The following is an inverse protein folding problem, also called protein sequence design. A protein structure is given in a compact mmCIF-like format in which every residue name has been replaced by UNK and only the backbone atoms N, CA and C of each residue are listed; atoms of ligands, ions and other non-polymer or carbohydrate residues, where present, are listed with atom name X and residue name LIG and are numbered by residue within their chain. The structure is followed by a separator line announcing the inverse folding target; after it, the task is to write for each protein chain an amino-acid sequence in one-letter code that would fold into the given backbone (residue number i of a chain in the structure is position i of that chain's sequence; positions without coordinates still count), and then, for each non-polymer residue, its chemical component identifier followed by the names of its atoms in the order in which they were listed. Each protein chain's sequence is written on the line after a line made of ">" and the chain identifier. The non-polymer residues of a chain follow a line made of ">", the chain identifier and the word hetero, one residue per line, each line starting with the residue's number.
data_IF_350557193974
#
_entry.id   IF_350557193974
#
_cell.length_a   1.000
_cell.length_b   1.000
_cell.length_c   1.000
_cell.angle_alpha   90.00
_cell.angle_beta   90.00
_cell.angle_gamma   90.00
#
_symmetry.space_group_name_H-M   'P 1'
#
loop_
_entity.id
_entity.type
_entity.pdbx_description
1 polymer ?
#
# COMPACT_ATOMS: atom_id res chain seq x y z
N UNK A 1 50.38 6.94 3.03
CA UNK A 1 48.62 8.03 2.56
C UNK A 1 47.72 7.62 3.34
N UNK A 2 47.17 8.53 4.01
CA UNK A 2 45.97 7.99 4.52
C UNK A 2 44.79 7.45 3.99
N UNK A 3 44.02 6.58 3.69
CA UNK A 3 42.98 6.03 3.23
C UNK A 3 41.77 7.05 3.80
N UNK A 4 41.39 7.87 2.90
CA UNK A 4 40.08 8.27 2.86
C UNK A 4 39.20 7.55 2.80
N UNK A 5 38.25 7.52 3.83
CA UNK A 5 36.61 6.94 3.56
C UNK A 5 35.76 7.66 2.34
N UNK A 6 35.38 7.00 1.58
CA UNK A 6 34.39 7.76 0.63
C UNK A 6 32.95 8.14 1.42
N UNK A 7 32.39 8.74 0.90
CA UNK A 7 30.86 8.93 1.61
C UNK A 7 30.38 8.33 2.19
N UNK A 8 30.25 6.73 1.36
CA UNK A 8 29.21 5.57 1.56
C UNK A 8 29.84 5.03 2.55
N UNK A 9 31.62 4.43 2.63
CA UNK A 9 31.87 4.27 3.43
C UNK A 9 31.47 4.67 5.05
N UNK A 10 31.94 6.11 5.05
CA UNK A 10 31.53 6.79 6.53
C UNK A 10 30.26 6.85 6.55
N UNK A 11 29.44 7.29 5.59
CA UNK A 11 27.64 7.12 5.92
C UNK A 11 27.34 5.22 6.53
N UNK A 12 27.63 4.49 6.44
CA UNK A 12 27.97 3.02 6.61
C UNK A 12 28.10 2.44 7.81
N UNK A 13 29.08 3.23 8.33
CA UNK A 13 29.70 3.44 9.26
C UNK A 13 29.65 3.55 10.53
N UNK A 14 28.70 4.41 10.39
CA UNK A 14 27.86 5.23 11.65
C UNK A 14 27.11 4.22 12.73
N UNK A 15 27.17 4.35 13.87
CA UNK A 15 26.83 3.49 14.64
C UNK A 15 25.36 3.61 15.10
N UNK A 16 24.61 3.65 14.82
CA UNK A 16 22.78 3.92 14.76
C UNK A 16 21.99 3.29 15.89
N UNK A 17 23.05 2.61 16.46
CA UNK A 17 22.19 1.76 18.02
C UNK A 17 21.43 2.45 18.83
N UNK A 18 21.93 3.82 19.14
CA UNK A 18 21.46 4.83 20.34
C UNK A 18 19.88 5.87 19.58
N UNK A 19 20.04 5.51 18.05
CA UNK A 19 19.16 6.72 17.61
C UNK A 19 18.05 5.75 17.39
N UNK A 20 18.10 4.66 17.12
CA UNK A 20 16.85 3.76 16.44
C UNK A 20 15.29 3.76 17.89
N UNK A 21 14.36 3.30 17.05
CA UNK A 21 13.21 3.78 17.82
C UNK A 21 12.12 2.56 17.31
N UNK A 22 11.73 2.07 18.32
CA UNK A 22 10.64 0.89 18.22
C UNK A 22 9.67 1.75 16.86
N UNK A 23 9.00 1.13 15.84
CA UNK A 23 7.60 1.47 15.24
C UNK A 23 6.91 1.25 16.52
N UNK A 24 5.54 2.30 16.54
CA UNK A 24 4.55 2.16 17.13
C UNK A 24 3.45 0.64 16.47
N UNK A 25 3.49 0.03 15.17
CA UNK A 25 2.93 -0.85 14.52
C UNK A 25 3.82 -2.31 14.58
N UNK A 26 3.78 -3.19 14.56
CA UNK A 26 4.50 -4.40 14.81
C UNK A 26 4.41 -5.17 13.58
N UNK A 27 5.21 -5.59 12.95
CA UNK A 27 5.36 -6.27 11.37
C UNK A 27 4.16 -7.10 11.61
N UNK A 28 4.13 -7.89 10.08
CA UNK A 28 3.36 -9.06 9.84
C UNK A 28 3.66 -9.96 10.63
N UNK A 29 4.77 -10.49 10.74
CA UNK A 29 5.53 -11.78 11.52
C UNK A 29 5.50 -11.25 13.12
N UNK A 30 5.02 -10.06 13.73
CA UNK A 30 4.73 -9.43 15.16
C UNK A 30 5.96 -9.17 15.88
N UNK A 31 7.06 -8.96 14.72
CA UNK A 31 8.63 -8.27 14.95
C UNK A 31 8.10 -6.69 15.23
N UNK A 32 8.86 -5.60 15.73
CA UNK A 32 8.93 -4.32 16.02
C UNK A 32 10.42 -4.33 14.84
N UNK A 33 9.97 -3.30 14.00
CA UNK A 33 10.80 -2.76 13.18
C UNK A 33 11.38 -1.33 14.03
N UNK A 34 13.03 -1.24 14.08
CA UNK A 34 13.64 -0.02 14.70
C UNK A 34 14.15 0.73 12.84
N UNK A 35 12.79 2.43 13.32
CA UNK A 35 13.44 3.23 12.27
C UNK A 35 14.13 4.20 12.97
N UNK A 36 15.14 4.37 12.15
CA UNK A 36 15.66 5.59 12.31
C UNK A 36 14.95 6.88 12.03
N UNK A 37 14.51 7.93 12.99
CA UNK A 37 14.06 9.18 13.10
C UNK A 37 14.78 9.71 11.66
N UNK A 38 13.85 10.54 10.60
CA UNK A 38 13.98 11.45 9.93
C UNK A 38 15.31 12.24 9.96
N UNK A 39 14.70 13.18 11.24
CA UNK A 39 15.03 14.42 11.65
C UNK A 39 17.08 14.12 12.34
N UNK A 40 16.97 13.34 12.74
CA UNK A 40 18.35 12.34 13.41
C UNK A 40 19.17 11.61 11.77
N UNK A 41 18.09 11.43 10.91
CA UNK A 41 18.90 11.15 9.44
C UNK A 41 19.58 12.03 9.16
N UNK A 42 18.55 13.09 8.84
CA UNK A 42 18.91 14.34 8.13
C UNK A 42 19.87 15.04 8.59
N UNK A 43 20.13 14.83 9.73
CA UNK A 43 21.51 15.74 10.91
C UNK A 43 23.15 14.97 10.51
N UNK A 44 22.31 13.23 10.69
CA UNK A 44 23.90 12.58 10.46
C UNK A 44 24.56 13.02 9.01
N UNK A 45 22.82 12.63 7.71
CA UNK A 45 23.65 13.18 6.74
C UNK A 45 24.23 13.93 6.23
N UNK A 46 23.78 15.38 6.78
CA UNK A 46 24.81 16.76 7.00
C UNK A 46 26.92 16.53 7.43
N UNK A 47 26.63 15.68 8.40
CA UNK A 47 27.74 14.99 9.03
C UNK A 47 28.18 14.62 7.69
N UNK A 48 27.66 13.88 7.20
CA UNK A 48 28.92 12.86 6.33
C UNK A 48 29.06 13.93 5.02
N UNK A 49 27.92 14.76 4.49
CA UNK A 49 27.92 15.79 3.43
C UNK A 49 27.06 17.13 3.41
N UNK A 50 27.94 18.00 4.29
CA UNK A 50 27.32 18.92 4.51
C UNK A 50 26.78 20.06 2.66
N UNK A 51 27.03 18.99 2.22
CA UNK A 51 26.57 19.63 0.61
C UNK A 51 25.50 18.98 0.12
N UNK A 52 24.98 17.76 0.57
CA UNK A 52 23.69 16.79 0.14
C UNK A 52 22.84 17.72 0.04
N UNK A 53 21.95 17.13 -0.86
CA UNK A 53 20.78 17.81 -1.59
C UNK A 53 19.77 16.87 -1.61
N UNK A 54 18.14 17.61 -1.67
CA UNK A 54 16.88 16.45 -1.72
C UNK A 54 15.73 17.50 -2.58
N UNK A 55 15.33 16.81 -3.04
CA UNK A 55 14.15 17.41 -3.81
C UNK A 55 13.00 15.93 -3.98
N UNK A 56 11.34 16.42 -3.82
CA UNK A 56 10.50 15.49 -3.83
C UNK A 56 9.94 15.84 -5.08
N UNK A 57 10.23 14.71 -6.15
CA UNK A 57 9.65 15.01 -7.82
C UNK A 57 8.37 15.25 -7.84
N UNK A 58 7.58 16.46 -8.57
CA UNK A 58 6.46 17.26 -8.74
C UNK A 58 5.68 16.72 -9.97
N UNK A 59 4.75 15.90 -10.40
CA UNK A 59 3.45 15.97 -11.39
C UNK A 59 3.61 17.15 -11.86
N UNK A 60 2.44 17.06 -13.29
CA UNK A 60 1.92 18.07 -14.04
C UNK A 60 1.50 18.88 -13.69
N UNK A 61 1.08 18.81 -12.30
CA UNK A 61 0.09 19.50 -11.40
C UNK A 61 1.00 20.75 -10.55
N UNK A 62 1.97 20.38 -9.82
CA UNK A 62 2.94 20.48 -9.23
C UNK A 62 2.99 19.75 -7.74
N UNK A 63 2.04 18.93 -7.82
CA UNK A 63 1.80 17.74 -6.51
C UNK A 63 3.47 17.10 -6.38
N UNK A 64 3.58 16.92 -5.07
CA UNK A 64 4.73 16.05 -4.74
C UNK A 64 4.01 14.50 -4.47
N UNK A 65 3.11 14.34 -4.76
CA UNK A 65 2.82 13.11 -4.32
C UNK A 65 1.66 12.41 -6.23
N UNK A 66 2.31 11.48 -6.23
CA UNK A 66 1.82 10.95 -7.72
C UNK A 66 0.68 9.77 -7.14
N UNK A 67 -0.56 10.01 -7.84
CA UNK A 67 -1.65 9.53 -7.57
C UNK A 67 -1.98 8.38 -8.44
N UNK A 68 -2.52 6.99 -8.46
CA UNK A 68 -2.59 5.68 -9.37
C UNK A 68 -4.08 5.92 -9.14
N UNK A 69 -4.62 5.51 -10.54
CA UNK A 69 -5.92 5.39 -11.29
C UNK A 69 -6.70 4.33 -10.55
N UNK A 70 -6.61 3.84 -9.54
CA UNK A 70 -7.13 3.05 -8.07
C UNK A 70 -7.00 3.60 -7.03
N UNK A 71 -7.08 5.27 -6.62
CA UNK A 71 -6.53 6.16 -5.93
C UNK A 71 -5.17 5.79 -4.57
N UNK A 72 -4.27 4.87 -4.99
CA UNK A 72 -3.75 4.24 -4.68
C UNK A 72 -2.62 5.68 -5.02
N UNK A 73 -1.48 5.85 -3.96
CA UNK A 73 0.04 6.78 -4.08
C UNK A 73 1.10 6.38 -3.96
N UNK A 74 1.91 7.13 -4.54
CA UNK A 74 3.37 7.43 -4.43
C UNK A 74 4.06 8.63 -4.15
N UNK A 75 4.96 8.79 -3.48
CA UNK A 75 6.18 9.93 -3.49
C UNK A 75 7.50 9.87 -4.31
N UNK A 76 7.92 10.06 -5.11
CA UNK A 76 9.47 10.07 -5.96
C UNK A 76 10.39 11.42 -4.95
N UNK A 77 11.40 10.61 -4.83
CA UNK A 77 12.51 11.83 -4.06
C UNK A 77 13.61 11.46 -5.37
N UNK A 78 14.25 12.78 -5.69
CA UNK A 78 16.08 13.24 -6.14
C UNK A 78 16.88 13.04 -4.98
N UNK A 79 17.79 12.08 -4.88
CA UNK A 79 18.90 13.06 -3.80
C UNK A 79 20.10 12.81 -4.04
N UNK A 80 20.89 13.60 -3.94
CA UNK A 80 21.89 13.96 -4.52
C UNK A 80 23.31 13.98 -2.83
N UNK A 81 24.44 13.31 -3.36
CA UNK A 81 25.45 12.96 -2.05
C UNK A 81 26.88 12.95 -2.78
N UNK A 82 27.73 13.73 -2.78
CA UNK A 82 29.09 13.92 -3.62
C UNK A 82 28.71 14.17 -4.93
N UNK A 83 28.46 13.15 -5.84
CA UNK A 83 28.86 13.25 -7.07
C UNK A 83 28.06 12.28 -7.66
N UNK A 84 27.27 11.87 -6.62
CA UNK A 84 25.88 10.63 -7.12
C UNK A 84 24.88 11.15 -6.64
N UNK A 85 23.65 10.95 -7.93
CA UNK A 85 22.63 11.17 -7.97
C UNK A 85 21.72 9.99 -7.80
N UNK A 86 20.06 9.65 -6.77
CA UNK A 86 19.37 8.42 -6.99
C UNK A 86 18.01 9.15 -7.10
N UNK A 87 17.24 8.56 -7.76
CA UNK A 87 16.02 8.57 -7.35
C UNK A 87 15.18 7.33 -7.65
N UNK A 88 14.10 7.68 -6.25
CA UNK A 88 13.49 6.89 -5.27
C UNK A 88 12.04 6.80 -5.50
N UNK A 89 11.23 6.04 -5.90
CA UNK A 89 9.43 5.99 -5.40
C UNK A 89 9.54 5.56 -4.02
N UNK A 90 8.71 5.56 -3.43
CA UNK A 90 8.12 4.93 -2.24
C UNK A 90 6.24 4.77 -2.31
N UNK A 91 5.72 3.86 -2.05
CA UNK A 91 4.68 4.09 -1.73
C UNK A 91 3.86 4.72 -0.67
N UNK A 92 2.90 4.94 -0.34
CA UNK A 92 1.67 5.55 0.68
C UNK A 92 1.28 4.06 1.08
N UNK A 93 1.99 3.64 2.08
CA UNK A 93 1.31 2.41 2.53
C UNK A 93 1.17 2.64 4.42
N UNK A 94 0.60 1.71 4.95
CA UNK A 94 0.32 1.51 6.19
C UNK A 94 0.45 -0.08 6.41
N UNK A 95 0.69 -0.65 7.21
CA UNK A 95 1.01 -2.25 7.52
C UNK A 95 1.50 -2.75 6.34
N UNK A 96 1.84 -2.43 5.68
CA UNK A 96 2.24 -3.08 4.27
C UNK A 96 1.47 -3.19 2.89
N UNK A 97 0.12 -2.35 3.49
CA UNK A 97 -0.82 -2.22 2.53
C UNK A 97 -0.88 -0.83 2.10
N UNK A 98 -1.36 -0.60 0.66
CA UNK A 98 -1.64 0.64 -0.29
C UNK A 98 -2.56 1.00 0.35
N UNK A 99 -2.38 2.73 0.92
CA UNK A 99 -3.75 3.53 1.27
C UNK A 99 -4.45 4.14 -0.08
N UNK A 100 -5.66 4.00 -0.71
CA UNK A 100 -6.44 4.46 -0.90
C UNK A 100 -6.85 5.92 -0.63
N UNK A 101 -6.47 7.02 -1.43
CA UNK A 101 -6.87 8.35 -1.51
C UNK A 101 -5.79 8.97 -0.22
N UNK A 102 -4.93 8.52 0.44
CA UNK A 102 -4.34 8.89 1.29
C UNK A 102 -4.46 10.47 2.05
N UNK A 103 -4.49 10.61 3.09
CA UNK A 103 -4.67 12.31 3.46
C UNK A 103 -2.97 13.10 3.64
N UNK A 104 -3.16 14.21 4.08
CA UNK A 104 -1.68 14.83 3.71
C UNK A 104 -0.81 14.37 4.56
N UNK A 105 -1.27 13.73 5.78
CA UNK A 105 -0.43 13.14 7.09
C UNK A 105 0.00 11.60 7.19
N UNK A 106 -0.47 10.95 5.91
CA UNK A 106 0.17 9.75 5.36
C UNK A 106 1.00 10.24 4.47
N UNK A 107 0.93 11.06 3.40
CA UNK A 107 1.64 11.90 2.39
C UNK A 107 3.02 12.03 3.39
N UNK A 108 2.35 12.57 4.17
CA UNK A 108 4.26 13.62 4.88
C UNK A 108 5.23 12.10 5.58
N UNK A 109 4.20 10.75 6.03
CA UNK A 109 4.79 9.97 6.62
C UNK A 109 5.36 8.70 5.51
N UNK A 110 5.08 9.26 4.71
CA UNK A 110 5.72 8.20 3.32
C UNK A 110 6.74 9.25 2.65
N UNK A 111 6.88 10.50 2.66
CA UNK A 111 7.50 11.53 2.11
C UNK A 111 9.13 11.56 3.12
N UNK A 112 8.90 11.25 4.46
CA UNK A 112 10.38 10.90 5.38
C UNK A 112 10.78 9.73 5.24
N UNK A 113 9.63 8.49 5.23
CA UNK A 113 10.35 6.78 5.03
C UNK A 113 11.16 7.43 3.53
N UNK A 114 10.38 7.52 2.41
CA UNK A 114 11.36 7.79 1.59
C UNK A 114 12.11 7.86 1.15
N UNK A 115 12.70 9.76 2.06
CA UNK A 115 13.74 10.18 2.12
C UNK A 115 14.89 9.29 2.99
N UNK A 116 14.83 8.67 4.09
CA UNK A 116 15.70 8.16 4.98
C UNK A 116 16.03 6.48 4.20
N UNK A 117 15.02 6.23 3.28
CA UNK A 117 15.65 4.85 2.98
C UNK A 117 16.36 5.52 1.24
N UNK A 118 15.95 6.58 0.98
CA UNK A 118 17.19 6.76 -0.06
C UNK A 118 18.59 7.31 0.11
N UNK A 119 18.76 7.48 1.71
CA UNK A 119 20.02 7.45 2.55
C UNK A 119 20.21 6.52 3.05
N UNK A 120 19.75 5.20 3.15
CA UNK A 120 20.25 4.12 3.15
C UNK A 120 20.90 3.36 1.62
N UNK A 121 20.77 3.88 0.66
CA UNK A 121 21.76 3.79 -0.65
C UNK A 121 22.63 4.79 -1.21
N UNK A 122 23.08 5.45 0.04
CA UNK A 122 23.89 6.08 0.35
C UNK A 122 24.69 6.09 1.49
N UNK A 123 24.23 4.59 1.78
CA UNK A 123 25.23 3.74 3.44
C UNK A 123 24.52 4.00 4.43
N UNK A 124 23.48 5.24 4.88
CA UNK A 124 23.34 5.19 6.11
C UNK A 124 22.04 4.94 6.45
N UNK A 125 22.31 4.25 7.63
CA UNK A 125 21.07 3.06 7.80
C UNK A 125 21.38 1.82 6.90
N UNK A 126 21.64 1.35 6.23
CA UNK A 126 21.75 0.42 5.37
C UNK A 126 21.77 -0.98 6.12
N UNK A 127 22.53 -1.40 7.27
CA UNK A 127 22.73 -2.26 7.72
C UNK A 127 21.62 -2.93 8.36
N UNK A 128 20.57 -2.21 8.80
CA UNK A 128 19.51 -1.97 9.61
C UNK A 128 18.67 -2.59 8.38
N UNK A 129 18.58 -2.35 7.20
CA UNK A 129 18.12 -2.90 5.63
C UNK A 129 18.59 -4.06 5.16
N UNK A 130 19.77 -4.37 5.17
CA UNK A 130 20.33 -5.61 5.06
C UNK A 130 19.39 -6.44 5.89
N UNK A 131 19.70 -6.32 7.70
CA UNK A 131 19.04 -7.46 8.41
C UNK A 131 17.64 -7.38 8.75
N UNK A 132 17.10 -6.65 7.77
CA UNK A 132 15.27 -6.28 7.54
C UNK A 132 15.18 -7.78 6.64
N UNK A 133 15.97 -8.01 5.25
CA UNK A 133 15.87 -9.37 4.56
C UNK A 133 16.38 -10.46 4.89
N UNK A 134 15.56 -11.78 4.18
CA UNK A 134 16.13 -13.30 5.25
C UNK A 134 15.34 -13.26 6.69
N UNK A 135 14.27 -13.15 6.69
CA UNK A 135 13.45 -14.83 6.89
C UNK A 135 12.60 -15.10 5.46
N UNK A 136 13.24 -15.64 4.65
CA UNK A 136 12.61 -16.26 3.82
C UNK A 136 12.09 -17.52 4.77
N UNK A 137 10.75 -17.89 5.01
CA UNK A 137 10.28 -19.17 5.72
C UNK A 137 10.64 -20.07 4.71
N UNK A 138 11.54 -20.92 5.12
CA UNK A 138 12.17 -21.93 5.02
C UNK A 138 11.51 -22.55 6.02
N UNK A 139 10.06 -23.17 5.75
CA UNK A 139 9.28 -24.26 6.07
C UNK A 139 9.06 -24.67 5.31
N UNK A 140 9.11 -26.19 5.00
CA UNK A 140 8.23 -27.52 4.62
C UNK A 140 7.02 -27.28 3.94
N UNK A 141 6.81 -27.97 2.89
CA UNK A 141 5.81 -28.43 2.59
C UNK A 141 5.28 -29.79 3.00
N UNK A 142 4.26 -29.60 4.26
CA UNK A 142 3.24 -29.90 4.71
C UNK A 142 2.49 -29.61 5.11
N UNK A 143 1.43 -29.23 5.44
CA UNK A 143 0.18 -29.64 6.25
C UNK A 143 0.13 -29.07 7.43
N UNK A 144 -0.42 -27.93 7.73
CA UNK A 144 -1.06 -27.18 8.84
C UNK A 144 -2.05 -28.10 10.30
N UNK A 145 -2.13 -27.08 11.63
CA UNK A 145 -3.43 -26.11 11.27
C UNK A 145 -3.34 -25.05 12.16
N UNK A 146 -4.41 -23.73 11.19
CA UNK A 146 -5.21 -22.52 11.59
C UNK A 146 -4.32 -21.74 12.35
N UNK A 147 -5.32 -20.47 12.05
CA UNK A 147 -6.70 -19.78 11.68
C UNK A 147 -6.49 -19.18 10.14
N UNK A 148 -6.71 -19.96 9.67
CA UNK A 148 -7.45 -19.63 8.30
C UNK A 148 -8.17 -18.45 8.04
N UNK A 149 -7.93 -17.29 7.45
CA UNK A 149 -8.75 -16.70 6.32
C UNK A 149 -9.44 -17.50 5.65
N UNK A 150 -10.16 -17.73 5.47
CA UNK A 150 -11.05 -19.46 4.72
C UNK A 150 -10.72 -18.75 2.82
N UNK A 151 -10.22 -19.17 2.44
CA UNK A 151 -10.53 -18.92 0.63
C UNK A 151 -11.53 -18.93 0.66
N UNK A 152 -12.44 -18.02 0.58
CA UNK A 152 -13.83 -17.80 0.38
C UNK A 152 -14.07 -18.49 -0.79
N UNK A 153 -15.15 -19.71 -1.04
CA UNK A 153 -15.14 -20.32 -2.11
C UNK A 153 -15.53 -19.50 -2.82
N UNK A 154 -15.31 -19.43 -4.57
CA UNK A 154 -15.95 -18.87 -5.37
C UNK A 154 -17.50 -18.52 -5.45
N UNK A 155 -18.66 -19.32 -4.33
CA UNK A 155 -19.54 -18.88 -4.29
C UNK A 155 -19.76 -17.88 -3.33
N UNK A 156 -18.77 -18.07 -1.99
CA UNK A 156 -18.53 -17.04 -1.12
C UNK A 156 -18.53 -15.92 -1.60
N UNK A 157 -17.17 -15.48 -2.68
CA UNK A 157 -16.75 -14.49 -3.05
C UNK A 157 -17.85 -13.66 -3.75
N UNK A 158 -18.23 -14.59 -4.60
CA UNK A 158 -19.92 -13.72 -5.18
C UNK A 158 -20.81 -13.01 -4.11
N UNK A 159 -21.04 -13.78 -3.44
CA UNK A 159 -22.49 -13.68 -2.35
C UNK A 159 -21.65 -12.10 -1.84
N UNK A 160 -20.60 -12.06 -1.25
CA UNK A 160 -19.79 -11.07 -1.04
C UNK A 160 -19.97 -9.64 -2.03
N UNK A 161 -19.36 -9.73 -3.03
CA UNK A 161 -19.50 -9.15 -4.23
C UNK A 161 -21.37 -8.62 -4.26
N UNK A 162 -22.26 -9.47 -3.68
CA UNK A 162 -23.67 -9.08 -4.22
C UNK A 162 -24.00 -8.42 -2.87
N UNK A 163 -23.68 -8.55 -1.56
CA UNK A 163 -24.03 -7.96 -0.47
C UNK A 163 -23.14 -6.32 -0.52
N UNK A 164 -22.25 -6.42 -0.98
CA UNK A 164 -21.11 -5.00 -1.04
C UNK A 164 -21.71 -4.02 -1.97
N UNK A 165 -23.07 -4.42 -3.03
CA UNK A 165 -23.05 -3.99 -4.16
C UNK A 165 -24.47 -2.80 -3.46
N UNK A 166 -24.76 -2.86 -2.49
CA UNK A 166 -25.25 -2.35 -1.80
C UNK A 166 -27.16 -2.50 -2.32
N UNK A 167 -27.23 -3.72 -2.77
CA UNK A 167 -28.15 -4.39 -3.27
C UNK A 167 -29.26 -3.94 -2.01
N UNK A 168 -29.12 -4.51 -0.77
CA UNK A 168 -30.03 -4.99 0.11
C UNK A 168 -30.67 -3.32 0.34
N UNK A 169 -30.11 -2.01 0.06
CA UNK A 169 -30.42 -0.64 0.41
C UNK A 169 -31.49 0.25 -0.82
N UNK A 170 -31.49 -0.85 -1.82
CA UNK A 170 -32.25 -0.50 -3.12
C UNK A 170 -34.03 -0.71 -2.17
N UNK A 171 -34.73 0.97 -2.51
CA UNK A 171 -36.00 1.26 -2.75
C UNK A 171 -37.26 0.85 -3.32
N UNK A 172 -36.80 0.62 -5.07
CA UNK A 172 -37.80 0.74 -5.65
C UNK A 172 -37.02 -0.30 -6.58
N UNK A 173 -37.70 -0.91 -7.60
CA UNK A 173 -37.43 -1.76 -8.92
C UNK A 173 -36.47 -1.12 -9.51
N UNK A 174 -36.59 -0.29 -10.10
CA UNK A 174 -35.61 0.22 -11.20
C UNK A 174 -33.80 0.67 -10.20
N UNK A 175 -34.37 0.90 -9.31
CA UNK A 175 -32.64 1.01 -8.00
C UNK A 175 -32.44 0.02 -8.61
N UNK A 176 -33.09 -1.12 -7.78
CA UNK A 176 -32.64 -2.55 -7.66
C UNK A 176 -32.19 -3.05 -8.77
N UNK A 177 -33.04 -2.93 -10.55
CA UNK A 177 -31.94 -3.58 -11.73
C UNK A 177 -31.21 -2.71 -11.66
N UNK A 178 -30.81 -1.44 -11.66
CA UNK A 178 -29.26 -0.61 -11.95
C UNK A 178 -28.07 -1.42 -10.77
N UNK A 179 -28.27 -1.16 -9.76
CA UNK A 179 -27.49 -2.24 -9.17
C UNK A 179 -27.44 -3.53 -9.77
N UNK A 180 -28.19 -4.18 -10.04
CA UNK A 180 -27.66 -5.58 -10.35
C UNK A 180 -27.30 -5.85 -11.64
N UNK A 181 -27.30 -4.95 -12.75
CA UNK A 181 -26.92 -4.83 -13.64
C UNK A 181 -25.40 -4.46 -13.49
N UNK A 182 -24.82 -3.51 -12.41
CA UNK A 182 -23.41 -3.22 -12.32
C UNK A 182 -22.89 -4.61 -11.61
N UNK A 183 -23.65 -5.01 -10.58
CA UNK A 183 -22.99 -6.38 -9.95
C UNK A 183 -22.33 -7.38 -11.11
N UNK A 184 -23.34 -7.83 -11.94
CA UNK A 184 -23.10 -8.77 -13.25
C UNK A 184 -21.65 -8.42 -13.89
N UNK A 185 -21.74 -6.90 -14.07
CA UNK A 185 -20.57 -6.20 -15.22
C UNK A 185 -19.17 -6.71 -14.00
N UNK A 186 -19.51 -6.45 -12.80
CA UNK A 186 -18.69 -6.47 -11.91
C UNK A 186 -17.96 -8.03 -12.18
N UNK A 187 -18.89 -9.24 -12.27
CA UNK A 187 -18.97 -10.42 -12.30
C UNK A 187 -17.94 -11.01 -13.28
N UNK A 188 -18.42 -10.44 -14.45
CA UNK A 188 -17.22 -10.54 -15.67
C UNK A 188 -16.12 -9.49 -15.99
N UNK A 189 -16.24 -8.69 -15.42
CA UNK A 189 -14.95 -8.09 -15.24
C UNK A 189 -13.71 -8.76 -14.48
N UNK A 190 -14.10 -9.84 -13.52
CA UNK A 190 -13.00 -10.53 -12.93
C UNK A 190 -13.40 -12.36 -13.36
N UNK A 191 -13.98 -12.46 -14.45
CA UNK A 191 -14.23 -13.57 -14.96
C UNK A 191 -14.74 -14.53 -14.53
N UNK A 192 -15.94 -14.32 -13.50
CA UNK A 192 -16.84 -14.79 -12.41
C UNK A 192 -18.22 -14.87 -13.17
N UNK A 193 -18.72 -16.06 -12.83
CA UNK A 193 -20.38 -16.51 -13.37
C UNK A 193 -21.29 -16.47 -11.86
N UNK A 194 -22.32 -16.22 -11.58
CA UNK A 194 -22.81 -16.26 -10.41
C UNK A 194 -23.66 -17.62 -10.69
N UNK A 195 -23.39 -18.11 -9.24
CA UNK A 195 -24.35 -19.23 -9.42
C UNK A 195 -25.46 -19.73 -9.23
N UNK A 196 -26.24 -18.29 -8.90
CA UNK A 196 -27.62 -18.07 -8.72
C UNK A 196 -28.30 -17.34 -10.48
N UNK A 197 -28.71 -18.16 -11.11
CA UNK A 197 -28.95 -17.46 -12.33
C UNK A 197 -30.57 -16.79 -12.02
N UNK A 198 -30.87 -17.13 -11.03
CA UNK A 198 -32.09 -16.16 -10.85
C UNK A 198 -32.40 -15.46 -9.25
N UNK A 199 -31.08 -15.46 -8.55
CA UNK A 199 -30.59 -14.15 -7.79
C UNK A 199 -31.68 -13.43 -7.88
N UNK A 200 -31.86 -12.86 -9.06
CA UNK A 200 -32.43 -11.04 -8.84
C UNK A 200 -33.86 -11.40 -8.76
N UNK A 201 -34.63 -12.15 -9.40
CA UNK A 201 -35.95 -12.55 -9.61
C UNK A 201 -36.37 -13.28 -7.82
N UNK A 202 -35.47 -13.63 -7.15
CA UNK A 202 -36.07 -14.22 -5.71
C UNK A 202 -35.67 -12.65 -4.77
N UNK A 203 -34.79 -11.81 -5.07
CA UNK A 203 -34.73 -10.21 -4.71
C UNK A 203 -35.69 -10.04 -4.57
N UNK A 204 -35.81 -9.59 -6.07
CA UNK A 204 -37.27 -8.52 -5.96
C UNK A 204 -38.75 -9.50 -5.41
N UNK A 205 -38.97 -10.41 -5.35
CA UNK A 205 -39.69 -11.10 -5.23
C UNK A 205 -39.94 -10.79 -3.27
N UNK A 206 -38.57 -10.82 -2.73
CA UNK A 206 -38.64 -10.89 -1.74
C UNK A 206 -39.16 -9.33 -0.90
N UNK A 207 -38.35 -8.59 -1.47
CA UNK A 207 -38.57 -7.15 -1.24
C UNK A 207 -39.82 -6.50 -1.44
N UNK A 208 -40.89 -7.47 -2.61
CA UNK A 208 -42.20 -6.99 -2.92
C UNK A 208 -42.17 -5.94 -3.95
N UNK A 209 -40.88 -5.84 -4.72
CA UNK A 209 -41.02 -5.16 -5.94
C UNK A 209 -41.81 -5.46 -6.97
N UNK A 210 -42.97 -4.83 -7.75
CA UNK A 210 -43.23 -4.97 -8.99
C UNK A 210 -42.07 -4.64 -9.70
N UNK A 211 -41.85 -5.93 -10.38
CA UNK A 211 -41.81 -5.38 -12.12
C UNK A 211 -42.63 -4.20 -13.09
N UNK A 212 -42.66 -3.51 -13.14
CA UNK A 212 -43.15 -2.16 -13.84
C UNK A 212 -43.73 -3.88 -15.26
N UNK A 213 -45.41 -3.23 -15.14
CA UNK A 213 -45.62 -3.79 -16.39
C UNK A 213 -44.71 -3.05 -17.73
N UNK A 214 -44.78 -4.11 -18.19
CA UNK A 214 -44.47 -3.01 -19.91
C UNK A 214 -45.45 -2.38 -20.17
N UNK A 215 -45.61 -1.06 -20.44
CA UNK A 215 -46.03 0.08 -20.78
C UNK A 215 -46.20 -0.78 -21.99
N UNK A 216 -47.45 -1.39 -22.42
CA UNK A 216 -48.49 -1.57 -23.93
C UNK A 216 -48.83 -0.13 -24.03
N UNK A 217 -47.92 -0.11 -25.62
CA UNK A 217 -48.30 1.34 -26.05
C UNK A 217 -49.75 1.86 -25.98
#
# INVERSE_FOLDING_TARGET
>A
MSNKKSLFQTAYEIDLTSFLKESDKPTHDGKTIMLLPWATAHRLMQDVDPNYFWEFERDSDGNECHYYRNGTAEVRIKMTVGNKTIHRSYPVHSNWESIKNPTATEIHTAKQRCRVATMAEFGLNLKNYEEIDIVEDETDIDKEPVVKKKELSVEQHIENIWIESGINDATTYEAAQKIYNRFKRTLVNISLKDHDEDRFIKFIATKGFNKPESRVA
#
